data_IF_009059266846
#
_entry.id   IF_009059266846
#
_cell.length_a   1.000
_cell.length_b   1.000
_cell.length_c   1.000
_cell.angle_alpha   90.00
_cell.angle_beta   90.00
_cell.angle_gamma   90.00
#
_symmetry.space_group_name_H-M   'P 1'
#
loop_
_entity.id
_entity.type
_entity.pdbx_description
1 polymer ?
#
# COMPACT_ATOMS: atom_id res chain seq x y z
N UNK A 1 7.05 -16.95 1.41
CA UNK A 1 6.39 -16.53 0.46
C UNK A 1 6.50 -15.14 1.06
N UNK A 2 6.28 -13.88 0.24
CA UNK A 2 6.12 -12.47 1.08
C UNK A 2 4.93 -11.74 0.54
N UNK A 3 4.22 -11.42 1.41
CA UNK A 3 2.34 -10.82 1.64
C UNK A 3 2.55 -9.75 1.35
N UNK A 4 2.17 -9.14 0.21
CA UNK A 4 2.16 -7.39 -0.17
C UNK A 4 0.83 -7.08 0.37
N UNK A 5 0.64 -6.21 0.90
CA UNK A 5 -0.98 -5.60 1.49
C UNK A 5 -1.19 -4.83 0.48
N UNK A 6 -2.38 -4.58 -0.55
CA UNK A 6 -2.34 -3.29 -1.31
C UNK A 6 -3.81 -3.01 -1.43
N UNK A 7 -4.24 -1.82 -1.64
CA UNK A 7 -5.49 -0.84 -1.89
C UNK A 7 -6.59 -1.34 -2.86
N UNK A 8 -8.17 -1.55 -2.80
CA UNK A 8 -8.53 -1.95 -3.97
C UNK A 8 -9.01 -0.65 -4.37
N UNK A 9 -9.04 0.89 -4.11
CA UNK A 9 -9.57 2.10 -4.74
C UNK A 9 -8.96 3.51 -4.25
N UNK A 10 -7.60 3.20 -3.83
CA UNK A 10 -6.82 4.61 -4.22
C UNK A 10 -6.05 4.67 -5.22
N UNK A 11 -7.36 5.18 -5.85
CA UNK A 11 -5.96 5.78 -7.37
C UNK A 11 -5.80 6.69 -7.08
N UNK A 12 -4.60 7.26 -7.66
CA UNK A 12 -4.38 6.46 -8.60
C UNK A 12 -2.49 5.54 -8.29
N UNK A 13 -2.94 5.74 -6.84
CA UNK A 13 -1.72 5.09 -5.95
C UNK A 13 -1.74 3.00 -5.63
N UNK A 14 -2.79 3.02 -5.17
CA UNK A 14 -3.15 1.29 -5.47
C UNK A 14 -4.47 0.87 -5.67
N UNK A 15 -5.03 -0.02 -7.05
CA UNK A 15 -6.28 0.08 -7.18
C UNK A 15 -6.53 -0.74 -8.50
N UNK A 16 -7.30 -1.90 -8.17
CA UNK A 16 -7.79 -2.38 -9.27
C UNK A 16 -8.06 -2.03 -10.67
N UNK A 17 -7.01 -2.46 -11.62
CA UNK A 17 -7.81 -1.99 -13.36
C UNK A 17 -8.41 -2.89 -13.90
N UNK A 18 -8.86 -2.81 -14.92
CA UNK A 18 -10.12 -2.93 -15.60
C UNK A 18 -9.71 -4.92 -16.12
N UNK A 19 -8.46 -4.92 -15.58
CA UNK A 19 -8.40 -6.39 -15.99
C UNK A 19 -8.00 -7.10 -14.27
N UNK A 20 -8.16 -6.51 -13.25
CA UNK A 20 -8.35 -7.36 -12.22
C UNK A 20 -6.98 -7.25 -11.43
N UNK A 21 -5.91 -6.55 -11.98
CA UNK A 21 -4.62 -6.45 -11.50
C UNK A 21 -4.45 -5.09 -10.66
N UNK A 22 -3.69 -5.25 -9.43
CA UNK A 22 -3.76 -4.36 -8.49
C UNK A 22 -2.32 -3.63 -9.41
N UNK A 23 -2.38 -2.02 -9.62
CA UNK A 23 -1.84 -1.16 -10.19
C UNK A 23 -1.65 0.35 -9.81
N UNK A 24 -1.18 0.99 -9.53
CA UNK A 24 -0.47 2.80 -9.73
C UNK A 24 0.43 2.46 -8.94
N UNK A 25 0.92 4.00 -8.85
CA UNK A 25 2.43 4.71 -8.35
C UNK A 25 3.00 3.66 -6.99
N UNK A 26 1.81 3.64 -5.92
CA UNK A 26 2.40 2.93 -4.86
C UNK A 26 2.49 1.49 -4.86
N UNK A 27 1.90 1.04 -6.07
CA UNK A 27 1.99 -0.24 -5.99
C UNK A 27 3.31 -0.96 -6.83
N UNK A 28 3.97 0.12 -7.84
CA UNK A 28 5.00 -0.40 -8.35
C UNK A 28 6.13 -0.04 -7.64
N UNK A 29 6.44 0.69 -6.32
CA UNK A 29 7.34 0.52 -5.31
C UNK A 29 7.02 -0.60 -4.55
N UNK A 30 5.78 -1.48 -4.38
CA UNK A 30 5.76 -2.54 -4.10
C UNK A 30 6.55 -3.55 -4.48
N UNK A 31 6.17 -3.62 -5.93
CA UNK A 31 7.09 -4.84 -6.70
C UNK A 31 8.21 -4.25 -6.52
N UNK A 32 9.10 -3.09 -7.41
CA UNK A 32 10.33 -3.36 -6.87
C UNK A 32 10.73 -3.59 -5.62
N UNK A 33 10.23 -3.16 -4.43
CA UNK A 33 10.81 -3.89 -3.31
C UNK A 33 10.59 -5.29 -3.01
N UNK A 34 9.44 -6.23 -3.54
CA UNK A 34 9.50 -7.71 -3.80
C UNK A 34 10.59 -8.26 -4.67
N UNK A 35 11.39 -7.03 -5.97
CA UNK A 35 12.46 -7.56 -6.54
C UNK A 35 13.70 -7.13 -5.73
N UNK A 36 13.56 -6.20 -4.73
CA UNK A 36 14.64 -6.41 -3.95
C UNK A 36 14.85 -7.28 -2.90
N UNK A 37 13.94 -7.97 -2.85
CA UNK A 37 13.76 -8.92 -1.33
C UNK A 37 14.24 -10.18 -2.16
N UNK A 38 13.57 -10.25 -3.62
CA UNK A 38 13.89 -11.92 -4.29
C UNK A 38 15.22 -11.83 -4.45
N UNK A 39 16.19 -10.57 -5.00
CA UNK A 39 17.89 -10.50 -5.55
C UNK A 39 18.49 -10.62 -4.28
N UNK A 40 17.71 -10.04 -2.91
CA UNK A 40 18.82 -10.02 -1.70
C UNK A 40 18.76 -11.83 -0.83
N UNK A 41 17.50 -11.97 -1.00
CA UNK A 41 17.16 -13.26 -0.55
C UNK A 41 17.87 -14.71 -1.72
N UNK A 42 18.66 -14.19 -2.51
CA UNK A 42 18.61 -15.10 -3.91
C UNK A 42 17.53 -16.35 -4.18
N UNK A 43 16.42 -15.81 -4.28
CA UNK A 43 14.95 -16.45 -4.37
C UNK A 43 14.33 -16.02 -5.16
N UNK A 44 14.65 -16.21 -6.72
CA UNK A 44 13.86 -15.84 -7.53
C UNK A 44 12.34 -16.14 -7.66
N UNK A 45 11.84 -17.91 -6.94
CA UNK A 45 10.94 -18.33 -7.02
C UNK A 45 9.77 -17.59 -6.06
N UNK A 46 10.44 -16.90 -4.94
CA UNK A 46 9.87 -16.08 -4.20
C UNK A 46 8.13 -15.52 -4.34
N UNK A 47 7.48 -16.93 -4.02
CA UNK A 47 5.86 -16.51 -4.46
C UNK A 47 5.44 -14.91 -3.23
N UNK A 48 4.70 -14.58 -3.98
CA UNK A 48 3.86 -13.37 -3.55
C UNK A 48 2.68 -13.25 -3.67
N UNK A 49 1.73 -12.97 -2.72
CA UNK A 49 0.39 -12.95 -2.47
C UNK A 49 0.34 -11.40 -2.35
N UNK A 50 -0.59 -11.15 -3.10
CA UNK A 50 -1.37 -9.89 -2.75
C UNK A 50 -2.73 -10.34 -2.09
N UNK A 51 -3.03 -9.06 -0.75
CA UNK A 51 -4.21 -9.42 0.18
C UNK A 51 -4.79 -7.79 0.27
N UNK A 52 -6.22 -7.84 -0.17
CA UNK A 52 -6.61 -6.00 0.24
C UNK A 52 -6.76 -5.60 1.21
N UNK A 53 -6.49 -4.35 1.82
CA UNK A 53 -6.52 -4.45 2.78
C UNK A 53 -7.38 -2.71 3.18
N UNK A 54 -8.01 -2.37 3.98
CA UNK A 54 -8.83 -1.13 4.19
C UNK A 54 -7.93 0.04 5.42
N UNK A 55 -8.20 1.05 5.38
CA UNK A 55 -8.01 1.94 6.14
C UNK A 55 -8.20 1.48 7.56
N UNK A 56 -8.63 0.60 7.91
CA UNK A 56 -9.51 0.33 9.38
C UNK A 56 -8.43 -1.23 9.71
N UNK A 57 -8.23 -1.56 8.92
CA UNK A 57 -7.75 -3.19 8.73
C UNK A 57 -6.84 -3.39 8.63
N UNK A 58 -5.25 -2.51 8.81
CA UNK A 58 -4.02 -2.29 8.09
C UNK A 58 -3.31 -2.11 8.74
N UNK A 59 -3.77 -1.88 10.25
CA UNK A 59 -3.02 -1.81 11.74
C UNK A 59 -2.63 -3.11 12.18
N UNK A 60 -3.77 -3.06 12.41
CA UNK A 60 -4.21 -4.86 13.18
C UNK A 60 -3.74 -6.10 12.02
N UNK A 61 -4.07 -6.26 11.15
CA UNK A 61 -3.63 -6.93 9.67
C UNK A 61 -2.27 -6.85 9.73
N UNK A 62 -1.10 -5.96 9.86
CA UNK A 62 0.43 -6.16 10.14
C UNK A 62 0.89 -6.44 11.24
N UNK A 63 -0.10 -6.11 12.69
CA UNK A 63 0.64 -6.68 13.82
C UNK A 63 0.34 -8.54 13.87
N UNK A 64 -0.60 -8.95 13.28
CA UNK A 64 -0.88 -10.21 13.44
C UNK A 64 -0.55 -10.79 12.31
N UNK A 65 0.60 -10.36 11.51
CA UNK A 65 1.17 -11.04 10.33
C UNK A 65 0.61 -11.30 9.43
N UNK A 66 -0.46 -10.86 8.83
CA UNK A 66 -1.40 -11.57 7.80
C UNK A 66 -0.69 -10.55 6.40
N UNK A 67 -0.16 -10.06 6.54
CA UNK A 67 0.58 -8.99 5.56
C UNK A 67 2.53 -8.98 6.09
N UNK A 68 3.36 -8.34 5.11
CA UNK A 68 4.54 -8.49 5.60
C UNK A 68 4.93 -6.72 5.41
N UNK A 69 4.26 -6.29 4.13
CA UNK A 69 4.39 -4.67 3.97
C UNK A 69 3.08 -4.29 2.75
N UNK A 70 2.59 -2.74 3.04
CA UNK A 70 1.65 -2.37 1.93
C UNK A 70 2.50 -1.03 1.65
N UNK A 71 2.30 -1.01 0.16
CA UNK A 71 2.65 0.46 -0.42
C UNK A 71 1.16 1.28 -1.06
N UNK A 72 0.63 2.18 0.02
CA UNK A 72 -0.49 2.40 -0.83
C UNK A 72 -0.74 4.32 -0.12
N UNK A 73 -1.44 4.17 0.93
CA UNK A 73 -1.82 6.34 1.21
C UNK A 73 -1.68 5.96 2.32
N UNK A 74 -1.05 5.37 3.18
CA UNK A 74 -0.84 4.99 4.45
C UNK A 74 0.25 6.84 4.94
N UNK A 75 -0.97 7.29 5.53
CA UNK A 75 0.36 8.80 6.43
C UNK A 75 0.96 8.01 7.59
N UNK A 76 2.19 8.52 7.46
CA UNK A 76 3.21 8.19 8.82
C UNK A 76 2.77 8.93 9.43
N UNK A 77 2.93 8.51 10.73
CA UNK A 77 2.62 9.89 11.91
C UNK A 77 3.32 8.85 12.87
N UNK A 78 3.41 10.01 13.89
CA UNK A 78 4.20 9.25 14.87
C UNK A 78 3.94 8.89 15.95
N UNK A 79 2.07 8.63 16.09
CA UNK A 79 1.45 7.36 16.76
C UNK A 79 1.45 5.74 16.18
N UNK A 80 1.24 6.04 14.95
CA UNK A 80 1.52 5.05 14.02
C UNK A 80 3.25 3.95 13.94
N UNK A 81 4.16 4.92 13.68
CA UNK A 81 5.29 4.54 14.37
C UNK A 81 5.74 3.94 15.25
N UNK A 82 4.79 4.05 16.41
CA UNK A 82 4.50 2.89 17.94
C UNK A 82 4.51 1.33 17.13
N UNK A 83 3.59 1.72 16.07
CA UNK A 83 2.78 0.38 16.27
C UNK A 83 3.67 -0.60 14.59
N UNK A 84 3.98 0.26 14.23
CA UNK A 84 4.35 0.09 12.90
C UNK A 84 5.92 0.76 11.91
N UNK A 85 6.54 -0.12 11.02
CA UNK A 85 7.84 0.38 10.71
C UNK A 85 7.22 1.04 9.77
N UNK A 86 7.55 2.55 9.16
CA UNK A 86 7.10 2.71 8.09
C UNK A 86 8.60 3.50 7.20
N UNK A 87 8.54 3.27 5.64
CA UNK A 87 9.54 3.59 4.55
C UNK A 87 9.54 5.56 4.56
N UNK A 88 10.49 5.87 4.48
CA UNK A 88 10.66 6.91 3.92
C UNK A 88 9.45 7.60 2.99
N UNK A 89 8.69 8.76 3.53
CA UNK A 89 7.84 9.40 2.67
C UNK A 89 8.14 9.07 1.15
N UNK A 90 7.36 8.54 0.17
CA UNK A 90 7.40 8.64 -1.03
C UNK A 90 6.02 9.64 -1.71
N UNK A 91 4.91 9.80 -1.03
CA UNK A 91 4.20 10.27 -1.64
C UNK A 91 3.80 11.42 -0.44
N UNK A 92 3.57 12.84 -0.51
CA UNK A 92 3.42 13.62 0.35
C UNK A 92 1.99 14.60 0.01
N UNK A 93 0.88 14.15 0.52
CA UNK A 93 -0.15 14.91 0.17
C UNK A 93 -0.86 16.04 0.89
N UNK A 94 -1.07 17.48 0.37
CA UNK A 94 -1.78 18.18 1.20
C UNK A 94 -3.52 17.94 1.29
N UNK A 95 -3.58 18.15 2.84
CA UNK A 95 -5.21 17.64 2.66
C UNK A 95 -5.75 19.17 2.32
N UNK A 96 -6.80 18.66 0.99
CA UNK A 96 -7.35 19.41 0.78
C UNK A 96 -9.13 19.07 1.60
N UNK A 97 -9.58 19.94 1.95
CA UNK A 97 -11.39 19.62 2.37
C UNK A 97 -12.03 19.07 0.85
N UNK A 98 -12.65 17.65 0.73
CA UNK A 98 -13.49 17.54 -0.31
C UNK A 98 -15.16 18.40 0.17
N UNK A 99 -14.66 19.15 -0.41
CA UNK A 99 -16.24 20.65 -0.39
C UNK A 99 -17.18 19.73 -1.10
N UNK A 100 -18.24 19.36 -0.46
CA UNK A 100 -19.53 18.70 -0.89
C UNK A 100 -19.99 19.46 -1.51
N UNK A 101 -20.28 19.46 -2.81
CA UNK A 101 -21.15 19.69 -4.16
C UNK A 101 -21.35 21.00 -4.86
N UNK A 102 -21.43 20.72 -6.12
CA UNK A 102 -22.43 21.61 -7.14
C UNK A 102 -23.33 22.32 -7.09
N UNK A 103 -23.11 23.54 -7.80
CA UNK A 103 -24.03 24.12 -8.70
C UNK A 103 -23.23 24.53 -9.88
N UNK A 104 -22.87 24.44 -11.06
CA UNK A 104 -22.96 25.48 -12.25
C UNK A 104 -24.12 25.24 -12.65
N UNK A 105 -24.78 25.87 -12.73
CA UNK A 105 -25.86 26.39 -13.99
C UNK A 105 -26.62 27.85 -13.12
#
# INVERSE_FOLDING_TARGET
MIVVGHRESSVPFSYYDNQQKVVGYSQDYSNAIVEAVKKKLNKPDLQVKLIPITSQNRIPLLQNGTFDFECGSTTNNVERQKTGGFLRHYFRGRYAPADKKRRRY
#
